data_IF_487712419265
#
_entry.id   IF_487712419265
#
_cell.length_a   1.000
_cell.length_b   1.000
_cell.length_c   1.000
_cell.angle_alpha   90.00
_cell.angle_beta   90.00
_cell.angle_gamma   90.00
#
_symmetry.space_group_name_H-M   'P 1'
#
loop_
_entity.id
_entity.type
_entity.pdbx_description
1 polymer ?
#
# COMPACT_ATOMS: atom_id res chain seq x y z
N UNK A 1 29.19 -7.91 2.53
CA UNK A 1 28.82 -8.58 1.49
C UNK A 1 28.78 -7.04 0.56
N UNK A 2 28.81 -7.03 -0.64
CA UNK A 2 28.48 -6.32 -1.49
C UNK A 2 27.26 -6.62 -2.21
N UNK A 3 26.42 -5.52 -2.04
CA UNK A 3 24.85 -5.76 -2.03
C UNK A 3 24.63 -5.09 -3.47
N UNK A 4 23.67 -5.68 -4.56
CA UNK A 4 23.84 -5.45 -5.75
C UNK A 4 22.14 -4.54 -5.51
N UNK A 5 21.28 -4.94 -4.80
CA UNK A 5 19.90 -4.47 -4.52
C UNK A 5 19.95 -2.97 -3.62
N UNK A 6 19.46 -1.82 -3.81
CA UNK A 6 19.66 -0.60 -2.98
C UNK A 6 18.66 -1.08 -1.92
N UNK A 7 17.33 -2.12 -1.72
CA UNK A 7 16.70 -2.24 -0.70
C UNK A 7 17.65 -3.01 0.15
N UNK A 8 19.10 -3.84 0.06
CA UNK A 8 19.42 -4.83 0.77
C UNK A 8 20.96 -3.60 1.64
N UNK A 9 21.35 -2.70 0.70
CA UNK A 9 21.98 -1.33 0.44
C UNK A 9 21.70 -0.20 1.20
N UNK A 10 21.45 0.61 0.59
CA UNK A 10 21.41 2.20 0.52
C UNK A 10 20.35 1.88 1.33
N UNK A 11 19.48 1.45 1.72
CA UNK A 11 17.69 1.66 2.35
C UNK A 11 17.55 0.39 3.31
N UNK A 12 18.45 -0.39 3.67
CA UNK A 12 18.31 -1.68 3.85
C UNK A 12 17.79 -1.10 5.86
N UNK A 13 18.48 -0.14 6.41
CA UNK A 13 17.42 0.51 7.74
C UNK A 13 16.49 1.33 7.61
N UNK A 14 15.92 1.91 6.48
CA UNK A 14 14.54 2.20 6.17
C UNK A 14 13.58 0.82 6.21
N UNK A 15 13.87 -0.20 5.52
CA UNK A 15 12.41 -1.08 5.28
C UNK A 15 13.44 -2.90 5.99
N UNK A 16 14.14 -2.31 7.32
CA UNK A 16 14.14 -3.75 7.95
C UNK A 16 13.00 -4.32 8.88
N UNK A 17 12.08 -3.50 8.66
CA UNK A 17 10.76 -4.09 9.31
C UNK A 17 10.46 -5.10 8.80
N UNK A 18 9.88 -5.47 7.55
CA UNK A 18 10.21 -6.54 6.32
C UNK A 18 10.97 -7.75 6.15
N UNK A 19 12.24 -7.59 6.69
CA UNK A 19 13.08 -8.73 6.93
C UNK A 19 12.06 -9.97 7.43
N UNK A 20 11.45 -9.83 8.52
CA UNK A 20 10.74 -10.94 9.26
C UNK A 20 9.54 -11.48 8.24
N UNK A 21 9.49 -10.80 7.45
CA UNK A 21 8.31 -11.62 6.49
C UNK A 21 8.63 -11.90 5.51
N UNK A 22 10.14 -11.14 4.38
CA UNK A 22 10.30 -11.70 3.15
C UNK A 22 12.00 -11.83 3.06
N UNK A 23 12.27 -11.85 4.14
CA UNK A 23 13.77 -12.78 3.86
C UNK A 23 13.58 -13.96 3.73
N UNK A 24 14.66 -14.54 2.95
CA UNK A 24 14.59 -15.99 2.61
C UNK A 24 14.51 -16.67 4.38
N UNK A 25 15.42 -15.98 5.21
CA UNK A 25 15.03 -16.53 6.57
C UNK A 25 13.46 -16.86 6.92
N UNK A 26 12.95 -15.53 6.83
CA UNK A 26 11.19 -15.41 7.16
C UNK A 26 10.39 -16.34 6.08
N UNK A 27 10.97 -17.02 4.53
CA UNK A 27 10.12 -18.11 4.26
C UNK A 27 10.45 -19.31 4.66
N UNK A 28 11.66 -19.55 4.89
CA UNK A 28 12.09 -20.85 5.65
C UNK A 28 11.56 -20.90 7.30
N UNK A 29 11.12 -20.01 8.09
CA UNK A 29 10.54 -19.77 9.12
C UNK A 29 8.74 -20.28 9.15
N UNK A 30 8.49 -19.64 7.88
CA UNK A 30 6.79 -19.28 8.19
C UNK A 30 6.99 -20.82 7.38
N UNK A 31 7.73 -21.50 6.63
CA UNK A 31 7.57 -23.21 6.26
C UNK A 31 7.52 -24.13 7.31
N UNK A 32 8.15 -23.79 8.49
CA UNK A 32 8.43 -24.46 9.41
C UNK A 32 6.77 -24.44 10.10
N UNK A 33 6.59 -23.10 10.39
CA UNK A 33 5.21 -23.07 11.29
C UNK A 33 4.15 -23.93 10.60
N UNK A 34 4.04 -24.02 9.35
CA UNK A 34 2.86 -24.30 8.59
C UNK A 34 2.81 -26.15 8.82
N UNK A 35 4.45 -26.82 8.05
CA UNK A 35 4.50 -27.60 8.56
C UNK A 35 4.43 -28.10 10.38
N UNK A 36 4.76 -27.59 11.20
CA UNK A 36 4.42 -28.05 12.39
C UNK A 36 2.80 -27.58 12.98
N UNK A 37 2.70 -26.66 12.29
CA UNK A 37 0.75 -26.23 12.90
C UNK A 37 -0.09 -27.63 12.14
N UNK A 38 0.20 -28.06 11.00
CA UNK A 38 -0.26 -28.82 10.51
C UNK A 38 0.35 -30.77 11.21
N UNK A 39 1.27 -30.60 11.05
CA UNK A 39 1.56 -31.66 12.38
C UNK A 39 0.84 -32.07 13.66
N UNK A 40 0.57 -30.70 14.20
CA UNK A 40 0.24 -30.67 15.13
C UNK A 40 -2.01 -30.94 14.92
N UNK A 41 -2.24 -30.57 13.83
CA UNK A 41 -3.69 -30.56 13.70
C UNK A 41 -4.04 -32.31 13.12
N UNK A 42 -2.90 -33.25 12.37
CA UNK A 42 -3.08 -34.55 12.12
C UNK A 42 -3.19 -34.97 13.85
N UNK A 43 -2.31 -34.46 14.59
CA UNK A 43 -2.37 -35.63 15.44
C UNK A 43 -3.60 -35.46 16.33
N UNK A 44 -4.41 -34.32 16.48
CA UNK A 44 -5.74 -33.77 16.80
C UNK A 44 -6.81 -34.84 16.25
N UNK A 45 -6.67 -35.24 15.00
CA UNK A 45 -7.53 -36.45 14.47
C UNK A 45 -7.47 -37.55 14.92
N UNK A 46 -8.88 -37.90 15.13
CA UNK A 46 -9.21 -39.34 15.85
C UNK A 46 -8.60 -40.64 15.30
N UNK A 47 -8.11 -40.81 13.71
CA UNK A 47 -7.29 -41.63 13.44
C UNK A 47 -5.72 -41.93 14.34
N UNK A 48 -5.17 -40.63 14.49
CA UNK A 48 -4.13 -40.61 15.22
C UNK A 48 -3.71 -40.29 16.46
N UNK A 49 -4.74 -40.09 16.98
CA UNK A 49 -4.89 -39.60 18.54
C UNK A 49 -4.27 -41.00 19.43
N UNK A 50 -5.08 -42.05 19.17
CA UNK A 50 -4.98 -43.40 20.02
C UNK A 50 -3.76 -43.81 20.09
N UNK A 51 -2.31 -43.33 19.56
CA UNK A 51 -0.89 -43.23 19.02
C UNK A 51 -0.17 -42.87 19.68
N UNK A 52 -0.59 -41.32 19.87
CA UNK A 52 0.38 -40.22 19.70
C UNK A 52 0.07 -39.30 20.82
N UNK A 53 -0.15 -39.36 21.54
CA UNK A 53 -0.96 -37.87 22.56
C UNK A 53 0.58 -36.75 22.56
N UNK A 54 0.10 -35.69 22.89
CA UNK A 54 1.10 -34.61 22.65
C UNK A 54 1.45 -34.00 24.37
N UNK A 55 2.37 -33.86 24.93
CA UNK A 55 2.40 -33.31 26.21
C UNK A 55 2.53 -31.98 25.72
N UNK A 56 1.82 -30.93 27.15
CA UNK A 56 2.52 -29.16 26.73
C UNK A 56 3.79 -29.04 26.54
N UNK A 57 4.72 -29.66 27.15
CA UNK A 57 5.96 -29.63 26.90
C UNK A 57 6.60 -29.64 25.30
N UNK A 58 5.91 -30.97 24.34
CA UNK A 58 6.04 -31.21 23.03
C UNK A 58 5.71 -30.71 22.28
N UNK A 59 4.48 -29.96 22.89
CA UNK A 59 3.85 -28.42 21.57
C UNK A 59 4.51 -27.61 22.16
N UNK A 60 5.33 -26.71 23.33
CA UNK A 60 5.85 -26.00 23.20
C UNK A 60 6.99 -26.04 22.65
N UNK A 61 7.98 -27.18 22.79
CA UNK A 61 9.30 -27.36 21.66
C UNK A 61 9.09 -27.13 20.28
N UNK A 62 7.83 -27.64 20.02
CA UNK A 62 7.72 -28.08 18.03
C UNK A 62 7.59 -26.21 17.96
N UNK A 63 6.08 -25.58 18.96
CA UNK A 63 6.13 -24.11 18.42
C UNK A 63 7.47 -22.85 17.83
N UNK A 64 8.01 -23.87 19.44
CA UNK A 64 9.54 -23.38 19.14
C UNK A 64 10.38 -23.08 18.14
N UNK A 65 10.44 -23.92 17.40
CA UNK A 65 10.96 -24.25 15.93
C UNK A 65 10.79 -23.01 15.31
N UNK A 66 9.44 -22.19 15.07
CA UNK A 66 9.25 -21.17 14.38
C UNK A 66 8.90 -19.79 15.26
N UNK A 67 8.77 -19.96 16.11
CA UNK A 67 9.00 -18.83 17.49
C UNK A 67 10.28 -18.28 17.87
N UNK A 68 11.19 -18.93 17.80
CA UNK A 68 12.59 -18.92 18.22
C UNK A 68 13.81 -19.50 17.53
N UNK A 69 12.83 -19.27 15.96
CA UNK A 69 13.64 -19.63 14.37
C UNK A 69 15.29 -18.63 14.69
N UNK A 70 16.17 -19.13 14.88
CA UNK A 70 17.47 -18.57 14.43
C UNK A 70 18.22 -18.62 13.22
N UNK A 71 19.32 -17.60 13.40
CA UNK A 71 20.59 -17.87 12.21
C UNK A 71 21.32 -19.21 12.35
N UNK A 72 21.36 -19.64 13.19
CA UNK A 72 21.53 -20.94 13.59
C UNK A 72 21.04 -22.06 12.79
N UNK A 73 19.67 -22.07 12.89
CA UNK A 73 18.59 -22.93 12.13
C UNK A 73 18.66 -22.91 10.90
N UNK A 74 18.55 -21.37 10.22
CA UNK A 74 18.63 -20.92 9.54
C UNK A 74 20.06 -21.67 8.30
N UNK A 75 20.90 -21.58 8.91
CA UNK A 75 22.26 -21.80 8.48
C UNK A 75 21.74 -23.50 8.38
N UNK A 76 21.51 -23.99 9.17
CA UNK A 76 21.78 -25.45 9.34
C UNK A 76 20.73 -26.23 8.15
N UNK A 77 19.05 -25.24 7.81
CA UNK A 77 18.85 -25.46 6.70
C UNK A 77 19.43 -25.83 5.15
N UNK A 78 20.02 -24.21 5.41
CA UNK A 78 21.04 -23.92 4.28
C UNK A 78 21.87 -24.95 4.06
N UNK A 79 22.32 -25.60 5.17
CA UNK A 79 23.70 -26.84 5.22
C UNK A 79 22.78 -27.99 4.52
N UNK A 80 21.44 -28.31 4.88
CA UNK A 80 21.04 -29.62 3.86
C UNK A 80 20.30 -29.90 2.87
N UNK A 81 20.12 -27.85 2.50
CA UNK A 81 19.34 -27.74 1.42
C UNK A 81 20.58 -27.81 0.23
N UNK A 82 21.75 -27.23 0.60
CA UNK A 82 22.79 -27.71 -0.53
C UNK A 82 23.51 -28.80 -0.70
N UNK A 83 23.01 -29.71 0.01
CA UNK A 83 22.91 -31.49 -0.05
C UNK A 83 21.51 -32.05 -1.23
N UNK A 84 20.38 -31.26 -0.85
CA UNK A 84 19.38 -32.23 -1.44
C UNK A 84 18.76 -31.31 -2.70
N UNK A 85 19.10 -30.31 -2.92
CA UNK A 85 18.63 -29.17 -4.37
C UNK A 85 17.20 -28.94 -3.75
N UNK A 86 16.73 -29.25 -2.85
CA UNK A 86 15.35 -29.17 -2.34
C UNK A 86 15.30 -27.95 -0.78
N UNK A 87 14.68 -27.09 -1.31
CA UNK A 87 14.21 -26.01 -0.16
C UNK A 87 13.25 -26.27 1.04
N UNK A 88 11.94 -27.20 0.08
CA UNK A 88 10.94 -27.53 1.51
C UNK A 88 11.13 -28.62 2.20
N UNK A 89 11.87 -29.95 1.27
CA UNK A 89 12.87 -31.02 1.87
C UNK A 89 13.35 -31.12 2.67
N UNK A 90 14.44 -29.67 2.56
CA UNK A 90 15.66 -29.36 3.80
C UNK A 90 14.73 -28.98 5.20
N UNK A 91 13.92 -28.36 5.13
CA UNK A 91 12.70 -28.02 6.44
C UNK A 91 12.27 -29.51 6.72
N UNK A 92 11.67 -30.10 6.10
CA UNK A 92 11.04 -31.45 6.07
C UNK A 92 12.18 -32.49 6.91
N UNK A 93 13.44 -32.24 6.54
CA UNK A 93 14.57 -32.59 6.88
C UNK A 93 15.06 -32.30 8.42
N UNK A 94 14.78 -31.01 8.78
CA UNK A 94 15.37 -30.24 9.78
C UNK A 94 14.22 -30.44 10.84
N UNK A 95 12.91 -30.29 10.60
CA UNK A 95 11.83 -30.75 11.50
C UNK A 95 12.98 -32.08 12.12
N UNK A 96 12.34 -32.92 11.22
CA UNK A 96 13.01 -34.81 11.74
C UNK A 96 13.84 -34.66 12.59
N UNK A 97 15.13 -33.67 12.31
CA UNK A 97 15.89 -33.85 12.95
C UNK A 97 15.84 -33.51 14.43
N UNK A 98 15.06 -32.28 14.46
CA UNK A 98 14.35 -31.68 15.58
C UNK A 98 13.11 -32.50 16.83
N UNK A 99 12.59 -33.65 15.90
CA UNK A 99 12.00 -34.48 16.87
C UNK A 99 12.89 -35.63 17.18
N UNK A 100 13.62 -36.32 16.71
CA UNK A 100 14.64 -37.06 17.30
C UNK A 100 14.94 -36.77 18.40
N UNK A 101 15.52 -35.43 18.40
CA UNK A 101 16.47 -34.59 19.66
C UNK A 101 15.14 -34.71 20.63
N UNK A 102 14.07 -34.10 20.70
CA UNK A 102 13.20 -34.85 21.95
C UNK A 102 12.70 -35.93 22.09
N UNK A 103 12.98 -37.24 21.20
CA UNK A 103 12.98 -38.42 21.63
C UNK A 103 11.37 -38.22 20.98
N UNK A 104 11.22 -37.91 20.20
CA UNK A 104 9.71 -38.01 18.97
C UNK A 104 9.64 -38.49 18.23
N UNK A 105 10.64 -39.86 17.56
CA UNK A 105 10.35 -40.29 16.33
C UNK A 105 9.31 -41.17 15.74
N UNK A 106 8.62 -40.83 16.83
CA UNK A 106 6.79 -41.35 16.18
C UNK A 106 6.47 -40.56 15.20
N UNK A 107 6.54 -39.15 15.48
CA UNK A 107 6.11 -38.27 14.64
C UNK A 107 6.49 -37.85 13.53
N UNK A 108 7.98 -38.35 13.17
CA UNK A 108 8.64 -37.96 11.85
C UNK A 108 7.58 -38.70 10.61
N UNK A 109 7.23 -39.68 10.67
CA UNK A 109 6.25 -40.04 9.51
C UNK A 109 5.05 -38.98 9.25
N UNK A 110 4.36 -38.10 10.19
CA UNK A 110 3.61 -37.19 9.66
C UNK A 110 4.32 -35.90 9.48
N UNK A 111 5.24 -35.61 9.24
CA UNK A 111 6.18 -34.15 8.75
C UNK A 111 5.96 -34.89 7.28
N UNK A 112 5.03 -33.63 6.63
CA UNK A 112 4.76 -33.38 5.47
C UNK A 112 3.73 -34.68 4.74
N UNK A 113 3.25 -35.33 5.57
CA UNK A 113 1.84 -36.00 5.48
C UNK A 113 1.43 -35.74 4.55
N UNK A 114 1.03 -36.59 3.11
CA UNK A 114 0.08 -36.11 1.90
C UNK A 114 0.35 -35.25 1.13
N UNK A 115 1.02 -34.50 1.43
CA UNK A 115 1.27 -32.88 1.34
C UNK A 115 2.34 -32.90 -0.27
N UNK A 116 2.01 -31.63 -0.90
CA UNK A 116 3.11 -31.42 -1.14
C UNK A 116 3.82 -30.18 -1.29
N UNK A 117 5.00 -29.66 -1.80
CA UNK A 117 5.58 -28.50 -1.92
C UNK A 117 4.63 -27.13 -1.68
N UNK A 118 4.01 -26.87 -2.46
CA UNK A 118 3.01 -26.08 -2.57
C UNK A 118 1.94 -25.77 -1.81
N UNK A 119 2.11 -26.88 -0.84
CA UNK A 119 0.68 -26.51 -0.36
C UNK A 119 1.27 -26.10 1.52
N UNK A 120 2.91 -26.17 1.46
CA UNK A 120 3.71 -25.45 2.34
C UNK A 120 3.83 -23.66 1.96
N UNK A 121 4.35 -23.85 0.45
CA UNK A 121 5.13 -22.57 -0.13
C UNK A 121 3.28 -21.74 -0.38
N UNK A 122 2.51 -22.05 -0.37
CA UNK A 122 1.29 -20.69 -0.97
C UNK A 122 1.10 -20.44 0.64
N UNK A 123 0.69 -21.23 1.68
CA UNK A 123 0.15 -20.94 2.63
C UNK A 123 1.31 -19.94 3.40
N UNK A 124 2.52 -20.42 3.01
CA UNK A 124 3.81 -19.35 4.02
C UNK A 124 3.49 -17.85 3.42
N UNK A 125 3.47 -17.58 1.67
CA UNK A 125 3.36 -16.74 1.06
C UNK A 125 2.37 -15.96 1.27
N UNK A 126 1.14 -16.36 1.97
CA UNK A 126 -0.26 -15.71 2.26
C UNK A 126 0.26 -14.97 3.50
N UNK A 127 0.94 -16.17 4.71
CA UNK A 127 0.65 -15.51 6.27
C UNK A 127 1.95 -14.38 5.91
N UNK A 128 2.75 -14.53 5.32
CA UNK A 128 3.80 -13.41 5.18
C UNK A 128 3.56 -12.35 4.62
N UNK A 129 2.56 -12.49 3.39
CA UNK A 129 2.21 -11.11 3.02
C UNK A 129 1.11 -10.75 3.76
N UNK A 130 0.08 -11.49 4.42
CA UNK A 130 -1.04 -10.99 5.41
C UNK A 130 -0.50 -9.98 7.02
N UNK A 131 0.65 -11.04 7.42
CA UNK A 131 1.80 -10.41 8.26
C UNK A 131 2.26 -8.67 8.24
N UNK A 132 3.25 -8.47 6.99
CA UNK A 132 3.63 -7.40 6.65
C UNK A 132 2.63 -6.63 6.30
N UNK A 133 1.40 -7.08 5.44
CA UNK A 133 0.51 -5.78 5.21
C UNK A 133 -0.26 -5.29 6.57
N UNK A 134 -0.62 -6.34 7.47
CA UNK A 134 -1.58 -5.99 8.83
C UNK A 134 -0.68 -5.48 9.49
N UNK A 135 0.86 -5.41 9.72
CA UNK A 135 1.52 -5.01 10.74
C UNK A 135 2.63 -4.07 10.40
N UNK A 136 2.76 -3.94 9.13
CA UNK A 136 3.63 -2.78 8.66
C UNK A 136 3.37 -1.90 7.79
N UNK A 137 2.33 -2.45 6.55
CA UNK A 137 2.21 -1.83 5.24
C UNK A 137 0.79 -0.50 6.00
N UNK A 138 -0.28 -1.10 6.34
CA UNK A 138 -1.38 -0.40 6.17
C UNK A 138 -0.74 0.58 8.05
N UNK A 139 -0.24 0.27 9.11
CA UNK A 139 -0.09 1.19 9.67
C UNK A 139 1.54 2.24 9.29
N UNK A 140 2.31 2.08 8.47
CA UNK A 140 3.02 3.13 7.87
C UNK A 140 2.02 4.20 6.76
N UNK A 141 0.59 3.38 6.17
CA UNK A 141 0.12 4.35 4.78
C UNK A 141 -1.16 4.90 6.29
N UNK A 142 -1.61 4.52 7.25
CA UNK A 142 -1.96 5.41 8.56
C UNK A 142 -0.92 6.67 8.87
N UNK A 143 0.27 6.02 9.62
CA UNK A 143 1.12 7.27 9.50
C UNK A 143 1.18 8.24 8.63
N UNK A 144 1.55 8.26 7.46
CA UNK A 144 0.83 9.11 6.35
C UNK A 144 0.12 10.18 6.28
N UNK A 145 -1.16 9.31 6.08
CA UNK A 145 -2.42 9.97 6.56
C UNK A 145 -2.78 11.08 7.62
N UNK A 146 -2.32 10.76 9.29
CA UNK A 146 -2.37 11.28 10.07
C UNK A 146 -1.25 12.59 9.82
N UNK A 147 -0.67 12.78 9.23
CA UNK A 147 0.42 13.64 9.25
C UNK A 147 -0.31 14.82 7.93
N UNK A 148 -0.95 13.68 6.56
CA UNK A 148 -1.45 14.61 6.02
C UNK A 148 -2.69 15.63 6.54
N UNK A 149 -3.34 14.75 7.09
CA UNK A 149 -4.84 15.71 7.82
C UNK A 149 -4.38 16.40 8.66
N UNK A 150 -3.04 16.23 9.74
CA UNK A 150 -2.17 17.64 10.26
C UNK A 150 -2.61 18.71 9.48
N UNK A 151 -2.13 18.34 8.28
CA UNK A 151 -1.58 19.63 7.85
C UNK A 151 -2.95 19.95 6.24
N UNK A 152 -3.80 19.40 5.85
CA UNK A 152 -5.04 19.56 5.58
C UNK A 152 -5.93 20.58 6.77
N UNK A 153 -6.09 19.95 7.90
CA UNK A 153 -6.60 21.02 9.01
C UNK A 153 -6.29 22.13 9.04
N UNK A 154 -5.08 22.35 9.34
CA UNK A 154 -4.21 23.15 9.42
C UNK A 154 -4.63 24.82 8.23
N UNK A 155 -4.88 24.42 7.63
CA UNK A 155 -4.63 25.08 5.49
C UNK A 155 -6.42 24.98 5.38
N UNK A 156 -6.85 24.38 5.79
CA UNK A 156 -8.48 23.82 5.44
C UNK A 156 -9.23 25.49 4.82
N UNK A 157 -8.67 26.70 5.91
CA UNK A 157 -9.36 27.91 5.31
C UNK A 157 -8.24 29.03 4.73
N UNK A 158 -7.33 28.61 3.78
CA UNK A 158 -6.49 29.06 3.66
C UNK A 158 -6.93 29.00 1.99
N UNK A 159 -7.65 30.12 1.24
CA UNK A 159 -7.30 29.95 -0.12
C UNK A 159 -6.22 30.06 -1.08
N UNK A 160 -6.42 29.51 -2.30
CA UNK A 160 -5.26 29.38 -3.12
C UNK A 160 -6.09 29.05 -4.47
N UNK A 161 -5.29 29.82 -5.41
CA UNK A 161 -5.60 29.95 -7.32
C UNK A 161 -5.52 28.11 -7.48
N UNK A 162 -6.59 27.90 -7.84
CA UNK A 162 -6.19 26.36 -8.64
C UNK A 162 -5.96 26.79 -10.22
N UNK A 163 -5.64 25.74 -10.66
CA UNK A 163 -5.08 25.43 -12.01
C UNK A 163 -5.55 24.28 -12.79
N UNK A 164 -6.18 24.71 -13.50
CA UNK A 164 -6.58 23.87 -14.71
C UNK A 164 -5.82 23.60 -15.95
N UNK A 165 -5.47 22.27 -16.47
CA UNK A 165 -4.72 22.64 -17.98
C UNK A 165 -3.23 23.48 -17.33
N UNK A 166 -2.75 23.90 -16.31
CA UNK A 166 -1.97 25.36 -15.45
C UNK A 166 -2.34 26.37 -15.78
N UNK A 167 -3.65 26.54 -16.25
CA UNK A 167 -4.23 28.43 -16.52
C UNK A 167 -4.89 28.51 -15.24
N UNK A 168 -5.10 29.82 -14.59
CA UNK A 168 -5.65 30.16 -13.50
C UNK A 168 -7.21 29.53 -13.55
N UNK A 169 -7.91 28.73 -12.86
CA UNK A 169 -9.09 28.69 -13.15
C UNK A 169 -10.21 29.33 -11.77
N UNK A 170 -10.52 28.81 -10.96
CA UNK A 170 -11.49 28.95 -9.54
C UNK A 170 -10.21 29.09 -8.21
N UNK A 171 -11.52 29.47 -7.34
CA UNK A 171 -10.54 29.52 -5.67
C UNK A 171 -10.91 28.26 -5.43
N UNK A 172 -9.76 27.36 -4.20
CA UNK A 172 -10.29 26.50 -3.63
C UNK A 172 -9.28 27.00 -2.33
N UNK A 173 -9.34 25.65 -1.56
CA UNK A 173 -8.19 26.07 -0.21
C UNK A 173 -7.47 25.04 -0.63
N UNK A 174 -6.15 24.98 0.25
CA UNK A 174 -4.99 23.89 0.10
C UNK A 174 -5.14 23.12 0.62
N UNK A 175 -6.13 23.50 2.17
CA UNK A 175 -6.57 21.94 2.80
C UNK A 175 -7.58 21.12 2.19
N UNK A 176 -8.25 21.46 0.62
CA UNK A 176 -9.53 21.09 0.54
C UNK A 176 -8.66 19.81 -0.50
N UNK A 177 -7.24 20.85 -1.25
CA UNK A 177 -6.52 19.89 -2.65
C UNK A 177 -5.65 18.99 -1.47
N UNK A 178 -5.29 18.87 -0.40
CA UNK A 178 -4.96 18.06 0.04
C UNK A 178 -5.90 16.96 0.64
N UNK A 179 -7.37 17.16 0.85
CA UNK A 179 -8.23 16.52 1.19
C UNK A 179 -8.47 15.54 -0.35
N UNK A 180 -8.55 15.76 -1.01
CA UNK A 180 -8.84 14.98 -2.34
C UNK A 180 -7.62 13.89 -2.13
N UNK A 181 -6.56 13.95 -1.46
CA UNK A 181 -5.50 12.78 -1.09
C UNK A 181 -5.86 11.68 -0.56
N UNK A 182 -6.55 12.57 1.17
CA UNK A 182 -6.45 11.89 2.01
C UNK A 182 -8.09 10.80 1.78
N UNK A 183 -9.01 11.65 1.54
CA UNK A 183 -10.03 10.86 1.08
C UNK A 183 -10.48 9.67 0.33
N UNK A 184 -9.36 9.20 -0.69
CA UNK A 184 -9.12 8.60 -2.17
C UNK A 184 -7.93 7.33 -1.42
N UNK A 185 -7.34 7.63 -0.20
CA UNK A 185 -6.44 6.48 0.25
C UNK A 185 -7.58 6.17 1.62
N UNK A 186 -8.25 6.71 2.04
CA UNK A 186 -9.06 5.87 3.22
C UNK A 186 -9.75 4.84 2.19
N UNK A 187 -10.14 5.54 1.23
CA UNK A 187 -11.39 4.59 0.53
C UNK A 187 -10.52 3.26 0.44
N UNK A 188 -8.91 3.34 -0.46
CA UNK A 188 -8.13 1.92 -0.68
C UNK A 188 -7.85 1.51 0.56
N UNK A 189 -7.78 1.88 1.67
CA UNK A 189 -7.33 1.16 3.43
C UNK A 189 -8.81 0.63 3.14
N UNK A 190 -10.19 0.76 3.31
CA UNK A 190 -11.59 0.11 3.41
C UNK A 190 -10.92 -1.43 2.52
N UNK A 191 -10.69 -1.14 1.29
CA UNK A 191 -10.67 -2.01 0.02
C UNK A 191 -9.63 -3.09 0.94
N UNK A 192 -8.34 -2.83 1.10
CA UNK A 192 -7.39 -3.57 1.27
C UNK A 192 -7.94 -4.49 2.84
N UNK A 193 -8.14 -4.20 3.69
CA UNK A 193 -8.66 -4.55 4.83
C UNK A 193 -9.84 -5.86 4.73
N UNK A 194 -10.33 -5.81 3.13
CA UNK A 194 -11.28 -6.75 2.98
C UNK A 194 -11.17 -8.00 2.44
N UNK A 195 -9.77 -7.68 2.08
CA UNK A 195 -9.22 -8.96 0.86
C UNK A 195 -8.83 -9.50 1.85
N UNK A 196 -9.22 -11.39 2.31
CA UNK A 196 -8.92 -12.65 2.50
C UNK A 196 -7.99 -13.22 1.55
N UNK A 197 -6.74 -13.45 2.37
CA UNK A 197 -6.14 -14.05 1.30
C UNK A 197 -5.91 -15.47 1.53
N UNK A 198 -6.28 -16.41 0.28
CA UNK A 198 -6.34 -17.97 -0.13
C UNK A 198 -5.25 -18.47 0.16
N UNK A 199 -5.64 -20.22 0.52
CA UNK A 199 -4.33 -20.86 0.88
C UNK A 199 -4.86 -22.12 0.50
N UNK A 200 -4.25 -23.07 -0.36
CA UNK A 200 -4.81 -24.49 -0.87
C UNK A 200 -4.09 -25.37 0.17
N UNK A 201 -4.60 -26.23 0.77
CA UNK A 201 -3.89 -27.50 1.43
C UNK A 201 -4.45 -28.93 1.10
N UNK A 202 -4.13 -29.49 -0.27
CA UNK A 202 -4.95 -30.58 -0.85
C UNK A 202 -4.20 -31.57 -1.55
N UNK A 203 -3.20 -31.53 -1.20
CA UNK A 203 -1.88 -32.34 -2.13
C UNK A 203 -1.41 -31.98 -3.39
N UNK A 204 -0.94 -33.27 -3.92
CA UNK A 204 -0.52 -32.75 -5.37
C UNK A 204 -1.14 -32.28 -6.24
N UNK A 205 -2.20 -32.79 -6.50
CA UNK A 205 -3.21 -32.45 -7.60
C UNK A 205 -4.73 -31.43 -6.73
N UNK A 206 -4.80 -31.29 -6.01
CA UNK A 206 -5.72 -30.36 -5.05
C UNK A 206 -7.22 -31.35 -4.86
N UNK A 207 -6.70 -33.15 -4.94
CA UNK A 207 -7.76 -33.80 -4.54
C UNK A 207 -7.45 -34.48 -3.74
N UNK A 208 -6.90 -34.63 -2.68
CA UNK A 208 -6.44 -35.09 -1.16
C UNK A 208 -6.27 -36.54 -1.47
N UNK A 209 -5.39 -37.13 -2.81
CA UNK A 209 -5.27 -38.32 -3.48
C UNK A 209 -4.82 -39.06 -2.38
N UNK A 210 -3.37 -39.29 -1.98
CA UNK A 210 -2.62 -39.41 -0.81
C UNK A 210 -3.26 -39.43 0.83
N UNK A 211 -3.79 -39.20 1.00
CA UNK A 211 -4.28 -38.55 2.46
C UNK A 211 -5.92 -39.75 2.31
N UNK A 212 -6.25 -39.91 1.29
CA UNK A 212 -7.80 -39.91 0.98
C UNK A 212 -7.18 -42.29 1.37
N UNK A 213 -6.50 -41.82 0.63
CA UNK A 213 -5.75 -43.49 0.31
C UNK A 213 -5.14 -44.37 1.53
N UNK A 214 -4.89 -43.18 2.26
CA UNK A 214 -3.94 -43.49 3.99
C UNK A 214 -5.41 -43.57 4.87
N UNK A 215 -5.69 -42.64 4.96
CA UNK A 215 -7.39 -42.75 6.03
C UNK A 215 -8.72 -42.31 5.15
N UNK A 216 -9.29 -43.21 4.58
CA UNK A 216 -10.37 -42.78 3.69
C UNK A 216 -11.19 -43.03 4.02
N UNK A 217 -11.87 -42.87 5.52
CA UNK A 217 -12.87 -42.14 6.28
C UNK A 217 -12.56 -41.30 6.62
N UNK A 218 -11.48 -40.23 6.69
CA UNK A 218 -11.11 -38.97 7.18
C UNK A 218 -11.99 -37.79 6.20
N UNK A 219 -12.86 -37.28 6.58
CA UNK A 219 -13.22 -36.06 5.90
C UNK A 219 -11.64 -35.11 5.57
N UNK A 220 -10.95 -34.90 4.33
CA UNK A 220 -10.21 -34.40 4.31
C UNK A 220 -10.47 -32.81 3.81
N UNK A 221 -11.32 -32.48 3.04
CA UNK A 221 -11.49 -31.22 2.63
C UNK A 221 -12.12 -30.19 4.11
N UNK A 222 -12.94 -30.97 4.79
CA UNK A 222 -13.12 -29.84 6.60
C UNK A 222 -11.99 -30.01 7.04
N UNK A 223 -11.12 -31.08 7.27
CA UNK A 223 -9.81 -30.76 8.03
C UNK A 223 -9.01 -29.69 7.76
N UNK A 224 -8.87 -29.62 6.30
CA UNK A 224 -8.57 -28.66 5.39
C UNK A 224 -8.51 -27.41 5.69
N UNK A 225 -10.15 -26.97 5.43
CA UNK A 225 -10.62 -25.91 5.76
C UNK A 225 -10.43 -25.23 7.11
N UNK A 226 -10.58 -26.47 8.28
CA UNK A 226 -10.51 -25.73 9.56
C UNK A 226 -9.00 -25.42 10.15
N UNK A 227 -8.10 -26.09 9.01
CA UNK A 227 -6.13 -25.65 9.44
C UNK A 227 -6.04 -24.69 8.83
N UNK A 228 -6.52 -24.43 7.37
CA UNK A 228 -6.12 -23.15 7.06
C UNK A 228 -7.35 -21.76 7.80
N UNK A 229 -8.16 -22.20 8.13
CA UNK A 229 -8.80 -21.04 9.18
C UNK A 229 -8.60 -20.61 10.33
N UNK A 230 -7.72 -21.56 10.87
CA UNK A 230 -7.18 -21.53 12.49
C UNK A 230 -5.30 -20.70 11.88
N UNK A 231 -4.83 -20.78 10.32
CA UNK A 231 -3.99 -20.24 10.56
C UNK A 231 -4.28 -18.18 9.65
N UNK A 232 -5.74 -18.46 10.34
CA UNK A 232 -6.18 -17.05 10.11
C UNK A 232 -6.62 -16.74 8.04
N UNK A 233 -6.27 -17.76 7.24
CA UNK A 233 -6.43 -17.80 5.74
C UNK A 233 -7.96 -18.42 5.93
N UNK A 234 -7.97 -17.99 4.28
CA UNK A 234 -9.09 -18.52 3.91
C UNK A 234 -8.71 -19.68 2.81
N UNK A 235 -10.05 -20.83 3.01
CA UNK A 235 -9.61 -22.32 1.89
C UNK A 235 -9.72 -21.77 0.61
N UNK A 236 -8.93 -21.84 -0.71
CA UNK A 236 -9.03 -22.23 -2.04
C UNK A 236 -9.70 -23.54 -2.28
N UNK A 237 -10.84 -23.90 -2.42
CA UNK A 237 -11.91 -24.91 -2.60
C UNK A 237 -11.15 -26.02 -3.78
N UNK A 238 -11.17 -25.28 -4.90
CA UNK A 238 -10.66 -25.94 -6.40
C UNK A 238 -9.47 -25.71 -6.69
N UNK A 239 -8.76 -26.65 -6.55
CA UNK A 239 -7.00 -25.66 -7.13
C UNK A 239 -6.68 -27.32 -7.58
N UNK A 240 -5.44 -26.60 -8.34
CA UNK A 240 -4.66 -27.71 -9.15
C UNK A 240 -3.62 -28.25 -8.49
N UNK A 241 -2.62 -28.48 -8.50
CA UNK A 241 -1.09 -28.46 -7.22
C UNK A 241 -0.74 -26.77 -6.89
N UNK A 242 -1.30 -26.09 -7.70
CA UNK A 242 -1.22 -24.60 -6.99
C UNK A 242 -2.02 -23.74 -6.42
N UNK A 243 -2.14 -23.13 -5.65
CA UNK A 243 -3.29 -21.95 -5.45
C UNK A 243 -2.91 -20.66 -6.13
N UNK A 244 -3.82 -20.67 -7.50
CA UNK A 244 -3.43 -19.87 -8.16
C UNK A 244 -3.31 -17.93 -7.99
N UNK A 245 -2.92 -17.78 -7.06
CA UNK A 245 -2.68 -16.28 -6.79
C UNK A 245 -3.27 -14.91 -7.18
N UNK A 246 -4.87 -15.60 -7.12
CA UNK A 246 -5.62 -14.31 -7.52
C UNK A 246 -5.94 -13.17 -6.74
N UNK A 247 -5.88 -14.05 -4.63
CA UNK A 247 -6.23 -12.98 -3.97
C UNK A 247 -4.58 -11.84 -3.40
N UNK A 248 -3.36 -12.37 -3.42
CA UNK A 248 -2.55 -11.97 -3.63
C UNK A 248 -2.60 -11.01 -4.67
N UNK A 249 -2.76 -11.20 -5.90
CA UNK A 249 -2.63 -9.95 -7.07
C UNK A 249 -3.51 -9.40 -7.25
N UNK A 250 -4.45 -9.17 -6.30
CA UNK A 250 -5.83 -8.29 -6.06
C UNK A 250 -5.04 -7.20 -4.74
N UNK A 251 -4.27 -8.12 -3.63
CA UNK A 251 -4.09 -7.29 -3.03
C UNK A 251 -2.59 -6.11 -3.53
N UNK A 252 -1.99 -7.03 -4.14
CA UNK A 252 -0.73 -6.07 -5.07
C UNK A 252 -1.53 -4.70 -6.06
N UNK A 253 -2.34 -5.54 -6.92
CA UNK A 253 -3.34 -4.17 -7.23
C UNK A 253 -3.78 -3.17 -6.33
N UNK A 254 -3.86 -3.40 -4.99
CA UNK A 254 -4.89 -2.44 -3.99
C UNK A 254 -3.58 -1.56 -3.79
N UNK A 255 -2.37 -1.94 -3.72
CA UNK A 255 -1.46 -1.16 -3.23
C UNK A 255 -0.76 -0.83 -4.85
N UNK A 256 -0.94 -1.04 -5.94
CA UNK A 256 -0.71 0.09 -7.20
C UNK A 256 -1.54 1.19 -7.29
N UNK A 257 -2.86 1.02 -6.67
CA UNK A 257 -3.63 2.15 -6.49
C UNK A 257 -3.39 3.31 -5.59
N UNK A 258 -3.01 2.90 -4.18
CA UNK A 258 -2.26 3.53 -3.08
C UNK A 258 -1.09 4.26 -3.39
N UNK A 259 -0.23 3.57 -4.31
CA UNK A 259 1.10 3.71 -4.27
C UNK A 259 1.10 5.14 -5.39
N UNK A 260 -0.25 4.98 -6.63
CA UNK A 260 -0.31 6.02 -7.59
C UNK A 260 -0.73 7.26 -6.89
N UNK A 261 -1.93 6.92 -5.45
CA UNK A 261 -2.12 8.38 -5.05
C UNK A 261 -1.25 9.03 -4.18
N UNK A 262 -0.25 8.34 -3.98
CA UNK A 262 0.96 8.92 -3.50
C UNK A 262 1.74 9.66 -4.29
N UNK A 263 1.73 8.85 -5.53
CA UNK A 263 2.99 9.27 -6.24
C UNK A 263 2.40 10.84 -7.25
N UNK A 264 0.99 10.87 -7.44
CA UNK A 264 0.01 11.99 -7.71
C UNK A 264 0.44 12.93 -6.78
N UNK A 265 0.38 12.53 -5.39
CA UNK A 265 0.76 13.87 -4.73
C UNK A 265 1.98 14.40 -4.26
N UNK A 266 3.09 13.30 -4.67
CA UNK A 266 4.16 14.40 -4.40
C UNK A 266 4.63 14.83 -5.71
N UNK A 267 3.88 14.66 -6.81
CA UNK A 267 4.37 15.16 -8.06
C UNK A 267 3.11 16.78 -7.85
N UNK A 268 2.28 16.67 -7.30
CA UNK A 268 1.42 17.75 -6.79
C UNK A 268 1.92 18.92 -5.70
N UNK A 269 2.58 18.12 -4.64
CA UNK A 269 3.49 18.84 -3.99
C UNK A 269 4.85 19.17 -4.38
N UNK A 270 5.76 18.60 -5.60
CA UNK A 270 6.78 19.04 -5.94
C UNK A 270 6.28 20.53 -7.30
N UNK A 271 5.33 20.58 -7.49
CA UNK A 271 4.70 21.36 -8.56
C UNK A 271 4.30 22.73 -7.61
N UNK A 272 3.53 22.87 -6.26
CA UNK A 272 3.13 23.64 -5.28
C UNK A 272 4.54 23.98 -4.52
N UNK A 273 5.62 23.39 -4.41
CA UNK A 273 7.07 23.92 -3.76
C UNK A 273 7.83 24.83 -5.15
N UNK A 274 7.74 24.44 -6.08
CA UNK A 274 8.18 25.05 -7.71
C UNK A 274 7.24 26.57 -7.58
N UNK A 275 5.87 26.34 -7.62
CA UNK A 275 5.42 27.68 -7.64
C UNK A 275 5.54 28.71 -6.20
N UNK A 276 6.46 27.89 -5.25
CA UNK A 276 6.62 28.75 -3.89
C UNK A 276 5.10 28.71 -3.26
N UNK A 277 4.35 28.08 -3.26
CA UNK A 277 3.00 27.80 -2.88
C UNK A 277 3.42 26.79 -1.48
N UNK A 278 4.24 26.28 -1.07
CA UNK A 278 4.67 25.73 0.27
C UNK A 278 6.77 26.13 0.00
N UNK A 279 6.82 26.31 0.77
CA UNK A 279 8.22 26.36 1.62
C UNK A 279 9.11 25.25 2.05
N UNK A 280 9.90 25.23 1.89
CA UNK A 280 10.72 24.01 2.81
C UNK A 280 11.47 24.41 4.06
N UNK A 281 11.15 23.72 4.87
CA UNK A 281 12.45 24.40 5.89
C UNK A 281 13.74 23.89 5.86
N UNK A 282 14.44 24.69 6.40
CA UNK A 282 16.19 24.73 6.32
C UNK A 282 16.49 23.55 7.39
N UNK A 283 17.16 23.03 7.46
CA UNK A 283 18.04 21.88 8.64
C UNK A 283 19.02 22.47 8.47
N UNK A 284 19.62 22.65 9.69
CA UNK A 284 21.03 23.04 9.71
C UNK A 284 21.71 21.60 9.58
N UNK A 285 22.84 21.73 8.91
CA UNK A 285 23.84 20.40 8.31
C UNK A 285 23.17 19.81 7.27
N UNK A 286 22.42 19.97 6.70
CA UNK A 286 22.07 19.62 5.52
C UNK A 286 22.80 19.98 4.36
N UNK A 287 23.53 19.11 3.11
CA UNK A 287 23.19 19.85 1.83
C UNK A 287 22.31 19.42 1.14
N UNK A 288 21.92 20.98 0.62
CA UNK A 288 20.88 20.95 -0.43
C UNK A 288 21.01 20.70 -1.94
N UNK A 289 22.53 21.67 -1.68
CA UNK A 289 23.01 20.97 -3.38
C UNK A 289 24.94 21.36 -3.31
N UNK A 290 25.64 20.29 -4.33
CA UNK A 290 27.04 20.69 -4.07
C UNK A 290 27.70 21.98 -4.59
N UNK A 291 27.12 22.34 -5.89
CA UNK A 291 27.57 23.33 -6.10
C UNK A 291 26.74 24.66 -5.93
N UNK A 292 25.52 24.53 -5.22
CA UNK A 292 24.39 25.85 -5.41
C UNK A 292 24.32 26.13 -3.56
N UNK A 293 24.59 26.52 -2.98
CA UNK A 293 24.40 26.65 -1.31
C UNK A 293 23.16 27.31 -0.70
N UNK A 294 22.19 27.66 -1.76
CA UNK A 294 21.45 28.52 -0.84
C UNK A 294 19.81 27.78 -1.57
N UNK A 295 20.24 26.40 -2.14
CA UNK A 295 18.70 25.63 -3.08
C UNK A 295 18.44 24.24 -1.87
N UNK A 296 17.24 24.49 -1.81
CA UNK A 296 16.88 23.57 -1.00
C UNK A 296 15.74 22.98 -1.74
N UNK A 297 16.19 21.11 -2.05
CA UNK A 297 15.25 20.61 -2.85
C UNK A 297 14.12 19.54 -2.48
N UNK A 298 13.37 19.42 -3.33
CA UNK A 298 11.95 18.31 -2.62
C UNK A 298 12.38 17.08 -2.31
N UNK A 299 13.39 16.37 -2.34
CA UNK A 299 14.34 15.15 -2.19
C UNK A 299 13.38 14.20 -1.76
N UNK A 300 12.85 14.55 -0.87
CA UNK A 300 12.26 13.33 -0.04
C UNK A 300 10.69 13.06 -0.68
N UNK A 301 9.90 13.94 -1.70
CA UNK A 301 8.72 13.52 -2.77
C UNK A 301 9.42 13.02 -3.85
N UNK A 302 10.64 13.67 -4.66
CA UNK A 302 11.15 13.05 -5.67
C UNK A 302 11.57 11.38 -5.47
N UNK A 303 12.08 11.53 -4.39
CA UNK A 303 12.54 10.01 -3.48
C UNK A 303 11.02 9.00 -4.07
N UNK A 304 10.30 9.70 -2.91
CA UNK A 304 9.21 8.74 -2.82
C UNK A 304 8.56 7.93 -4.34
N UNK A 305 8.33 9.39 -5.03
CA UNK A 305 7.64 9.25 -6.11
C UNK A 305 8.80 7.70 -7.21
N UNK A 306 10.15 8.52 -7.55
CA UNK A 306 10.63 7.46 -8.11
C UNK A 306 10.59 5.66 -7.07
N UNK A 307 10.76 5.71 -6.06
CA UNK A 307 10.31 4.44 -5.19
C UNK A 307 8.77 3.86 -5.48
N UNK A 308 8.03 4.84 -5.29
CA UNK A 308 6.75 4.15 -6.00
C UNK A 308 6.46 3.39 -7.53
N UNK A 309 7.28 4.63 -8.61
CA UNK A 309 7.17 3.52 -9.60
C UNK A 309 7.93 2.12 -9.72
N UNK A 310 9.04 2.25 -8.79
CA UNK A 310 9.45 0.98 -8.83
C UNK A 310 8.57 -0.18 -8.11
N UNK A 311 8.24 0.22 -7.07
CA UNK A 311 7.34 -0.52 -6.63
C UNK A 311 6.24 -1.13 -7.61
N UNK A 312 5.26 -0.16 -8.35
CA UNK A 312 4.15 -0.20 -9.29
C UNK A 312 4.80 -1.29 -10.11
N UNK A 313 5.88 -0.75 -10.81
CA UNK A 313 5.93 -2.07 -11.91
C UNK A 313 6.08 -3.64 -11.42
N UNK A 314 7.24 -3.75 -10.22
CA UNK A 314 6.96 -4.81 -9.29
C UNK A 314 5.42 -5.72 -9.13
N UNK A 315 4.70 -4.87 -8.43
CA UNK A 315 3.80 -5.21 -8.26
C UNK A 315 2.75 -5.91 -9.50
N UNK A 316 2.62 -4.98 -10.43
CA UNK A 316 1.88 -4.99 -11.80
C UNK A 316 2.34 -6.21 -12.14
N UNK A 317 3.71 -6.57 -12.22
CA UNK A 317 4.64 -7.56 -12.83
C UNK A 317 4.34 -9.08 -12.21
N UNK A 318 4.18 -8.83 -11.16
CA UNK A 318 3.35 -10.15 -9.74
C UNK A 318 2.46 -10.16 -10.31
N UNK A 319 1.13 -9.06 -9.71
CA UNK A 319 -0.14 -9.92 -10.09
C UNK A 319 -0.30 -10.34 -11.49
N UNK A 320 0.54 -9.73 -12.64
CA UNK A 320 0.11 -10.46 -13.74
C UNK A 320 0.18 -12.22 -13.84
N UNK A 321 1.66 -11.77 -13.23
CA UNK A 321 2.91 -13.26 -13.58
C UNK A 321 2.15 -14.23 -12.76
N UNK A 322 1.43 -14.34 -11.19
CA UNK A 322 1.89 -15.34 -10.32
C UNK A 322 0.62 -15.96 -10.73
N UNK A 323 -0.33 -15.47 -11.22
CA UNK A 323 -2.16 -16.17 -11.45
C UNK A 323 -2.20 -16.70 -12.89
N UNK A 324 -0.92 -17.51 -13.66
CA UNK A 324 -0.72 -17.87 -14.55
C UNK A 324 0.37 -19.15 -14.03
N UNK A 325 0.11 -20.30 -14.91
CA UNK A 325 1.00 -21.26 -14.53
C UNK A 325 0.85 -22.35 -15.71
N UNK A 326 1.69 -23.24 -16.20
CA UNK A 326 1.59 -24.33 -16.79
C UNK A 326 0.91 -25.61 -16.71
N UNK A 327 -0.09 -25.97 -17.54
CA UNK A 327 -0.83 -27.33 -16.57
C UNK A 327 -1.32 -27.12 -15.14
N UNK A 328 -0.85 -28.26 -14.30
CA UNK A 328 -0.90 -28.07 -12.75
C UNK A 328 -0.06 -27.37 -12.26
N UNK A 329 1.29 -27.11 -12.83
CA UNK A 329 2.07 -26.22 -12.40
C UNK A 329 3.39 -26.17 -13.12
N UNK A 330 4.44 -24.68 -12.97
CA UNK A 330 5.33 -25.44 -13.61
C UNK A 330 6.57 -23.97 -12.01
N UNK A 331 7.82 -24.27 -12.53
CA UNK A 331 8.74 -23.90 -11.53
C UNK A 331 8.96 -22.36 -11.56
N UNK A 332 8.28 -21.49 -12.71
CA UNK A 332 8.47 -20.18 -12.59
C UNK A 332 7.61 -19.15 -11.76
N UNK A 333 6.55 -19.73 -11.34
CA UNK A 333 5.49 -19.18 -9.94
C UNK A 333 6.48 -19.01 -8.92
N UNK A 334 7.36 -19.81 -8.25
CA UNK A 334 8.17 -20.28 -7.27
C UNK A 334 9.17 -18.98 -7.44
N UNK A 335 9.52 -18.74 -8.20
CA UNK A 335 10.93 -18.22 -8.99
C UNK A 335 10.18 -16.04 -8.60
N UNK A 336 9.27 -16.23 -9.03
CA UNK A 336 8.40 -14.71 -9.39
C UNK A 336 8.14 -14.19 -7.67
N UNK A 337 7.36 -15.46 -6.85
CA UNK A 337 7.42 -14.90 -5.77
C UNK A 337 8.22 -14.74 -4.37
N UNK A 338 9.66 -14.89 -4.75
CA UNK A 338 10.77 -14.83 -3.96
C UNK A 338 10.73 -13.34 -4.04
N UNK A 339 10.02 -12.40 -5.48
CA UNK A 339 10.21 -10.71 -5.43
C UNK A 339 9.01 -10.84 -4.77
N UNK A 340 8.17 -10.77 -4.00
CA UNK A 340 7.01 -10.01 -3.27
C UNK A 340 7.60 -8.96 -2.40
N UNK A 341 9.05 -9.11 -1.50
CA UNK A 341 9.75 -8.30 -1.18
C UNK A 341 9.81 -6.89 -1.36
N UNK A 342 10.48 -6.45 -2.77
CA UNK A 342 10.51 -5.79 -2.92
C UNK A 342 9.86 -4.96 -3.44
N UNK A 343 8.56 -4.77 -4.04
CA UNK A 343 7.81 -3.89 -4.30
C UNK A 343 7.26 -2.87 -2.64
N UNK A 344 7.09 -4.14 -1.57
CA UNK A 344 6.49 -4.02 -0.48
C UNK A 344 7.62 -3.22 0.26
N UNK A 345 8.99 -3.58 0.03
CA UNK A 345 10.21 -2.36 0.41
C UNK A 345 10.34 -1.09 0.45
N UNK A 346 10.71 -1.09 -1.56
CA UNK A 346 10.33 0.46 -1.95
C UNK A 346 8.93 1.08 -1.75
N UNK A 347 7.53 0.47 -1.35
CA UNK A 347 6.74 1.30 -1.09
C UNK A 347 6.73 1.88 0.31
N UNK A 348 7.58 0.83 1.11
CA UNK A 348 7.41 1.07 2.69
C UNK A 348 8.21 2.49 2.96
N UNK A 349 9.52 2.62 2.09
CA UNK A 349 10.77 3.87 1.85
C UNK A 349 10.11 4.52 1.41
N UNK A 350 8.82 4.65 0.36
CA UNK A 350 8.41 6.03 0.07
C UNK A 350 7.52 6.49 1.20
N UNK A 351 6.85 5.72 2.00
CA UNK A 351 5.54 6.12 2.46
C UNK A 351 6.32 6.97 4.07
N UNK A 352 7.69 6.39 3.95
CA UNK A 352 8.56 7.19 5.34
C UNK A 352 9.00 7.84 4.87
N UNK A 353 9.51 8.86 3.48
CA UNK A 353 10.17 9.65 2.94
C UNK A 353 8.75 10.67 2.69
N UNK A 354 7.38 10.28 2.36
CA UNK A 354 6.20 11.27 2.48
C UNK A 354 6.07 12.00 3.52
N UNK A 355 6.13 11.25 4.52
CA UNK A 355 6.21 11.80 5.92
C UNK A 355 7.26 12.47 6.17
N UNK A 356 8.82 12.63 6.04
CA UNK A 356 9.71 13.24 6.30
C UNK A 356 9.27 14.70 5.35
N UNK A 357 8.68 14.54 3.92
CA UNK A 357 8.65 15.41 2.71
C UNK A 357 7.36 16.48 3.81
N UNK A 358 6.25 15.61 4.13
CA UNK A 358 5.36 16.58 4.86
C UNK A 358 5.38 17.29 6.02
N UNK A 359 6.28 16.83 6.71
CA UNK A 359 7.11 17.54 7.95
C UNK A 359 7.82 18.62 7.69
N UNK A 360 8.36 18.47 6.63
CA UNK A 360 9.44 19.81 6.44
C UNK A 360 9.16 21.46 5.78
N UNK A 361 7.58 20.89 4.81
CA UNK A 361 6.76 22.06 4.60
C UNK A 361 5.69 22.89 5.26
N UNK A 362 5.95 24.17 4.58
CA UNK A 362 4.55 25.15 5.41
C UNK A 362 4.10 26.21 4.42
N UNK A 363 2.91 26.45 4.33
CA UNK A 363 2.34 27.45 3.01
C UNK A 363 2.78 28.46 3.37
N UNK A 364 2.89 29.08 2.04
CA UNK A 364 3.16 30.54 2.04
C UNK A 364 2.19 31.13 1.90
N UNK A 365 1.43 32.01 2.88
CA UNK A 365 0.27 32.92 2.73
C UNK A 365 0.16 33.58 2.16
N UNK A 366 1.82 34.44 2.06
CA UNK A 366 1.89 35.75 1.08
C UNK A 366 1.56 35.35 -0.36
N UNK A 367 2.35 34.11 -0.76
CA UNK A 367 2.37 33.70 -2.18
C UNK A 367 0.61 33.50 -2.33
N UNK A 368 0.04 32.76 -1.70
CA UNK A 368 -1.21 32.12 -1.84
C UNK A 368 -2.23 33.55 -1.53
N UNK A 369 -1.60 34.59 -1.63
CA UNK A 369 -2.77 35.87 -1.32
C UNK A 369 -2.21 37.21 -2.69
N UNK A 370 -1.19 36.45 -3.16
CA UNK A 370 -0.17 37.90 -4.22
C UNK A 370 -1.39 37.14 -5.18
N UNK A 371 -1.61 35.61 -5.25
CA UNK A 371 -1.77 34.65 -6.72
C UNK A 371 -3.65 34.98 -6.93
N UNK A 372 -3.97 35.05 -5.62
CA UNK A 372 -5.59 35.33 -5.60
C UNK A 372 -6.10 36.86 -5.56
N UNK A 373 -4.98 37.95 -5.41
CA UNK A 373 -4.88 39.08 -5.61
C UNK A 373 -4.31 39.46 -7.12
N UNK A 374 -4.11 39.04 -8.14
CA UNK A 374 -3.84 39.27 -8.77
C UNK A 374 -4.52 38.65 -10.46
N UNK A 375 -5.77 37.63 -9.87
CA UNK A 375 -6.56 36.63 -10.71
C UNK A 375 -7.70 36.91 -10.44
N UNK A 376 -8.55 38.60 -10.98
CA UNK A 376 -10.00 38.84 -10.09
C UNK A 376 -10.71 38.23 -11.69
N UNK A 377 -10.44 37.49 -12.22
CA UNK A 377 -10.85 36.52 -13.68
C UNK A 377 -11.87 35.43 -13.32
N UNK A 378 -10.88 34.98 -11.87
CA UNK A 378 -11.78 33.53 -11.27
C UNK A 378 -13.59 33.60 -11.09
N UNK A 379 -13.75 35.26 -11.12
CA UNK A 379 -15.05 35.62 -10.92
C UNK A 379 -15.86 35.62 -11.79
N UNK A 380 -15.36 35.63 -12.92
CA UNK A 380 -16.06 35.99 -14.40
C UNK A 380 -17.12 34.47 -14.68
N UNK A 381 -16.53 33.18 -13.86
CA UNK A 381 -17.71 32.41 -13.82
C UNK A 381 -18.86 32.66 -13.25
N UNK A 382 -18.87 33.37 -11.66
CA UNK A 382 -19.45 33.60 -10.92
C UNK A 382 -20.69 34.76 -11.65
N UNK A 383 -20.17 35.69 -12.19
CA UNK A 383 -21.06 36.59 -12.93
C UNK A 383 -21.78 36.13 -14.44
N UNK A 384 -20.87 35.20 -15.30
CA UNK A 384 -21.94 34.27 -16.54
C UNK A 384 -22.84 33.54 -15.54
N UNK A 385 -22.81 32.94 -14.39
CA UNK A 385 -23.75 31.93 -14.11
C UNK A 385 -25.00 32.96 -13.43
N UNK A 386 -24.78 34.12 -12.53
CA UNK A 386 -25.41 35.04 -12.29
C UNK A 386 -26.54 35.37 -13.52
N UNK A 387 -26.07 35.88 -14.41
CA UNK A 387 -26.59 36.10 -15.85
C UNK A 387 -27.50 35.09 -16.43
N UNK A 388 -26.77 33.88 -16.24
CA UNK A 388 -27.67 33.04 -16.56
C UNK A 388 -29.15 32.39 -15.93
N UNK A 389 -29.18 32.56 -14.20
CA UNK A 389 -30.11 32.56 -13.62
C UNK A 389 -31.29 33.88 -13.87
N UNK A 390 -30.77 34.68 -14.51
CA UNK A 390 -31.53 35.59 -14.90
C UNK A 390 -32.54 35.97 -16.41
N UNK A 391 -32.33 34.02 -16.83
CA UNK A 391 -32.56 34.39 -18.29
C UNK A 391 -31.27 34.61 -19.70
N UNK A 392 -30.55 35.30 -19.03
CA UNK A 392 -29.61 36.09 -20.42
C UNK A 392 -29.00 34.68 -21.04
N UNK A 393 -29.28 34.19 -22.45
CA UNK A 393 -29.01 32.98 -22.99
C UNK A 393 -27.44 33.36 -23.73
N UNK A 394 -27.05 34.61 -23.83
CA UNK A 394 -25.79 34.93 -24.29
C UNK A 394 -24.81 35.62 -22.95
N UNK A 395 -25.33 35.37 -22.11
CA UNK A 395 -24.30 35.19 -20.84
C UNK A 395 -22.71 34.87 -20.83
N UNK A 396 -22.66 33.91 -21.35
CA UNK A 396 -21.01 33.62 -21.82
C UNK A 396 -20.58 34.05 -22.71
N UNK A 397 -21.05 34.28 -23.79
CA UNK A 397 -20.47 35.13 -24.66
C UNK A 397 -20.31 36.64 -24.85
N UNK A 398 -21.09 37.18 -23.52
CA UNK A 398 -20.94 38.51 -23.01
C UNK A 398 -19.67 37.92 -22.55
N UNK A 399 -19.62 37.42 -21.01
CA UNK A 399 -18.59 37.76 -19.91
C UNK A 399 -17.15 37.17 -20.84
N UNK A 400 -17.07 36.25 -22.20
CA UNK A 400 -15.98 36.36 -22.87
C UNK A 400 -15.62 36.89 -23.51
N UNK A 401 -16.65 37.81 -24.33
CA UNK A 401 -15.92 39.34 -24.70
C UNK A 401 -15.32 40.24 -24.02
N UNK A 402 -15.09 40.05 -22.91
CA UNK A 402 -15.02 41.01 -21.75
C UNK A 402 -13.52 40.48 -21.05
N UNK A 403 -13.03 39.37 -20.93
CA UNK A 403 -12.43 38.65 -20.32
C UNK A 403 -11.11 37.76 -21.22
N UNK A 404 -12.10 36.95 -21.77
CA UNK A 404 -10.33 36.78 -22.46
C UNK A 404 -8.99 37.43 -23.18
N UNK A 405 -7.87 36.56 -23.18
CA UNK A 405 -6.83 37.86 -23.49
C UNK A 405 -6.84 38.89 -22.60
N UNK A 406 -7.76 39.47 -21.93
CA UNK A 406 -7.28 41.08 -20.68
C UNK A 406 -7.31 40.21 -19.49
N UNK A 407 -6.25 41.05 -18.69
CA UNK A 407 -6.06 41.01 -17.03
C UNK A 407 -7.64 41.20 -16.83
N UNK A 408 -8.14 40.88 -15.85
CA UNK A 408 -9.42 41.48 -15.18
C UNK A 408 -8.85 41.87 -13.63
N UNK A 409 -8.42 43.47 -14.04
CA UNK A 409 -8.36 43.82 -12.19
C UNK A 409 -9.70 44.04 -11.60
N UNK A 410 -9.24 43.94 -10.06
CA UNK A 410 -10.47 44.74 -9.34
C UNK A 410 -11.29 46.20 -9.56
N UNK A 411 -10.90 46.82 -10.01
CA UNK A 411 -11.29 48.08 -10.57
C UNK A 411 -12.42 47.47 -11.99
N UNK A 412 -11.46 47.05 -12.89
CA UNK A 412 -12.48 46.50 -14.05
C UNK A 412 -13.79 45.72 -13.36
N UNK A 413 -13.57 44.44 -12.83
CA UNK A 413 -14.52 43.67 -12.08
C UNK A 413 -15.55 44.61 -11.26
N UNK A 414 -15.14 45.50 -10.56
CA UNK A 414 -16.82 46.35 -9.97
C UNK A 414 -17.02 46.56 -11.24
N UNK A 415 -16.58 47.75 -11.53
CA UNK A 415 -17.25 48.43 -13.14
C UNK A 415 -17.88 47.56 -13.77
N UNK A 416 -17.40 45.78 -14.20
CA UNK A 416 -18.54 44.88 -15.01
C UNK A 416 -19.52 44.58 -13.98
N UNK A 417 -19.80 44.37 -12.91
CA UNK A 417 -21.12 44.23 -12.31
C UNK A 417 -21.75 45.39 -11.89
N UNK A 418 -21.17 47.33 -11.83
CA UNK A 418 -21.82 47.48 -11.87
C UNK A 418 -22.81 48.04 -12.97
N UNK A 419 -22.26 47.56 -14.28
CA UNK A 419 -23.08 47.69 -15.56
C UNK A 419 -24.15 46.77 -16.06
N UNK A 420 -23.75 45.55 -14.99
CA UNK A 420 -24.58 44.21 -15.37
C UNK A 420 -26.16 44.55 -15.49
N UNK A 421 -26.92 44.04 -16.65
CA UNK A 421 -28.81 44.10 -16.17
C UNK A 421 -28.78 42.54 -15.34
N UNK A 422 -28.64 42.88 -14.31
CA UNK A 422 -29.16 41.85 -12.90
C UNK A 422 -30.00 42.55 -12.09
N UNK A 423 -30.67 41.78 -11.08
CA UNK A 423 -31.74 42.58 -9.83
C UNK A 423 -30.00 43.07 -8.62
N UNK A 424 -30.67 43.72 -8.00
CA UNK A 424 -30.09 44.91 -6.93
C UNK A 424 -29.22 43.53 -6.08
N UNK A 425 -30.30 42.48 -6.09
CA UNK A 425 -29.21 41.60 -4.55
C UNK A 425 -28.95 40.74 -5.28
N UNK A 426 -28.60 40.35 -6.74
CA UNK A 426 -27.26 39.55 -7.54
C UNK A 426 -26.19 40.30 -7.54
N UNK A 427 -26.52 41.97 -7.74
CA UNK A 427 -25.28 43.10 -7.89
C UNK A 427 -24.77 43.07 -6.40
N UNK A 428 -25.59 42.98 -5.62
CA UNK A 428 -24.76 43.21 -4.09
C UNK A 428 -24.19 42.24 -3.93
N UNK A 429 -24.50 40.61 -4.03
CA UNK A 429 -23.97 39.65 -3.82
C UNK A 429 -22.53 39.45 -4.42
N UNK A 430 -22.48 40.22 -5.70
CA UNK A 430 -21.15 39.84 -6.84
C UNK A 430 -20.26 41.05 -5.87
N UNK A 431 -20.30 41.89 -5.45
CA UNK A 431 -19.84 43.02 -5.17
C UNK A 431 -19.02 42.78 -4.03
N UNK A 432 -19.59 41.96 -3.25
CA UNK A 432 -19.02 41.08 -1.71
C UNK A 432 -18.36 40.23 -2.10
N UNK A 433 -18.29 39.66 -3.47
CA UNK A 433 -17.42 38.36 -3.89
C UNK A 433 -16.06 39.27 -4.17
N UNK A 434 -15.16 38.16 -3.33
CA UNK A 434 -13.39 38.07 -3.92
C UNK A 434 -12.94 36.88 -4.63
N UNK A 435 -11.43 37.38 -5.02
CA UNK A 435 -11.11 35.93 -5.38
C UNK A 435 -10.69 35.08 -3.57
N UNK A 436 -10.57 35.66 -3.04
CA UNK A 436 -10.26 34.98 -1.68
C UNK A 436 -11.88 34.26 -0.94
N UNK A 437 -12.71 34.84 -1.05
CA UNK A 437 -14.45 34.30 -0.93
C UNK A 437 -15.01 33.75 -1.50
N UNK A 438 -14.62 33.46 -2.90
CA UNK A 438 -15.59 32.41 -3.68
C UNK A 438 -15.07 31.40 -3.68
N UNK A 439 -15.30 30.31 -2.36
CA UNK A 439 -15.19 29.11 -2.08
C UNK A 439 -15.95 28.40 -1.94
N UNK A 440 -17.21 28.26 -2.50
CA UNK A 440 -18.63 27.83 -2.06
C UNK A 440 -18.81 26.96 -1.16
N UNK A 441 -18.96 26.09 -0.78
CA UNK A 441 -19.62 24.56 0.25
C UNK A 441 -18.16 24.13 0.90
N UNK A 442 -16.95 24.65 -0.12
CA UNK A 442 -15.72 24.16 0.83
C UNK A 442 -16.12 23.97 2.53
N UNK A 443 -15.90 24.73 3.44
CA UNK A 443 -16.15 24.28 4.88
C UNK A 443 -17.25 22.92 4.76
N UNK A 444 -18.23 22.96 4.57
CA UNK A 444 -19.40 21.95 4.83
C UNK A 444 -18.76 20.74 4.01
N UNK A 445 -18.28 20.61 3.16
CA UNK A 445 -17.09 19.65 2.71
C UNK A 445 -15.88 19.14 3.47
N UNK A 446 -15.59 19.87 4.26
CA UNK A 446 -14.40 19.57 5.01
C UNK A 446 -14.60 19.72 6.05
N UNK A 447 -15.93 19.22 6.48
CA UNK A 447 -16.39 19.02 8.17
C UNK A 447 -15.99 17.98 9.21
N UNK A 448 -15.91 17.08 8.15
CA UNK A 448 -15.44 15.43 8.94
C UNK A 448 -14.06 15.13 8.06
N UNK A 449 -13.34 16.21 8.45
CA UNK A 449 -11.60 16.09 8.19
C UNK A 449 -10.84 15.97 8.89
#
# INVERSE_FOLDING_TARGET
>A
MNNISPIDGRYKENVSELEGYFSEQALMRYRILVEVEYLLSLVELKSFQKKRSLSKKTLSSLRNLYIEFSDKDFKQIKKIESKTNHDVNAVVVFISEKLEKISRKDLIPLVHFGLTSEDINNTAYSLMTKGATKNIMVPAIKNVLKELKKLARRTKSLPMLSLTHGQPATTTTLGKELAVFISRIERELVLINEINLLAKFSGATGSYAAHKAAFPKANWSVFAKKFIKRLGLEQSPITSQIEPGDSIAELLHSYVRINNIFSDFSLDMWLYISRNIFVQKNVSGEVGSSTMPHKINPIFFENAEGNLDVANNNFSFLASRITKSRLQRDLSGSTVFRNLGVGFAHSLLSYKNLIKGVLRVSPNKKQLKKELDENWSVLAEAIQTILRKSGDVHAYDKIKKLTRGKPITKKLYLQIVNDLKASKEDKDMLLQLTPHTYLGEIDKILENL
#
